data_IF_385666681159
#
_entry.id   IF_385666681159
#
_cell.length_a   1.000
_cell.length_b   1.000
_cell.length_c   1.000
_cell.angle_alpha   90.00
_cell.angle_beta   90.00
_cell.angle_gamma   90.00
#
_symmetry.space_group_name_H-M   'P 1'
#
loop_
_entity.id
_entity.type
_entity.pdbx_description
1 polymer ?
#
# COMPACT_ATOMS: atom_id res chain seq x y z
N UNK A 1 22.03 28.79 -22.82
CA UNK A 1 21.47 27.67 -23.63
C UNK A 1 20.30 28.64 -23.89
N UNK A 2 20.30 29.22 -25.27
CA UNK A 2 18.40 29.84 -25.70
C UNK A 2 18.26 28.06 -26.68
N UNK A 3 16.73 28.05 -26.89
CA UNK A 3 16.03 27.44 -27.81
C UNK A 3 16.68 27.33 -29.17
N UNK A 4 17.13 26.37 -29.54
CA UNK A 4 18.17 26.21 -30.93
C UNK A 4 19.16 25.92 -30.98
N UNK A 5 20.55 26.20 -30.03
CA UNK A 5 21.32 26.00 -30.06
C UNK A 5 22.18 24.97 -29.55
N UNK A 6 21.30 24.06 -29.28
CA UNK A 6 21.90 22.95 -27.91
C UNK A 6 22.77 22.07 -29.00
N UNK A 7 22.85 22.32 -30.25
CA UNK A 7 23.53 21.35 -31.48
C UNK A 7 25.30 21.97 -31.30
N UNK A 8 25.01 23.31 -31.51
CA UNK A 8 26.21 24.30 -31.67
C UNK A 8 27.49 24.08 -29.98
N UNK A 9 26.17 24.62 -29.15
CA UNK A 9 26.75 23.89 -27.59
C UNK A 9 27.60 22.79 -27.66
N UNK A 10 26.89 21.77 -28.19
CA UNK A 10 27.61 19.90 -27.76
C UNK A 10 28.64 20.28 -28.71
N UNK A 11 28.67 20.89 -29.68
CA UNK A 11 30.34 20.58 -30.82
C UNK A 11 30.97 21.72 -30.56
N UNK A 12 30.97 22.91 -29.63
CA UNK A 12 32.10 23.71 -28.97
C UNK A 12 32.22 23.00 -28.28
N UNK A 13 32.05 22.27 -26.93
CA UNK A 13 32.15 21.77 -25.74
C UNK A 13 33.20 20.31 -26.08
N UNK A 14 32.66 19.94 -27.21
CA UNK A 14 33.17 18.62 -27.15
C UNK A 14 34.39 19.32 -28.05
N UNK A 15 34.77 20.27 -28.78
CA UNK A 15 35.89 20.63 -28.98
C UNK A 15 36.70 20.75 -28.61
N UNK A 16 36.52 21.67 -27.71
CA UNK A 16 37.25 22.08 -26.15
C UNK A 16 37.86 21.15 -25.04
N UNK A 17 36.81 19.84 -25.51
CA UNK A 17 37.33 18.91 -24.51
C UNK A 17 38.75 18.19 -25.77
N UNK A 18 38.50 18.09 -27.03
CA UNK A 18 39.55 17.25 -28.01
C UNK A 18 40.63 17.87 -27.73
N UNK A 19 40.51 19.37 -27.87
CA UNK A 19 41.83 20.18 -27.53
C UNK A 19 42.42 20.29 -26.26
N UNK A 20 41.56 20.09 -24.97
CA UNK A 20 42.13 20.12 -23.48
C UNK A 20 42.89 19.04 -23.26
N UNK A 21 42.36 17.57 -23.74
CA UNK A 21 42.90 16.36 -23.49
C UNK A 21 44.48 16.43 -24.58
N UNK A 22 44.55 16.51 -25.41
CA UNK A 22 45.81 16.75 -25.94
C UNK A 22 46.78 17.51 -25.54
N UNK A 23 46.13 18.66 -24.13
CA UNK A 23 47.05 19.23 -23.46
C UNK A 23 47.28 18.38 -22.14
N UNK A 24 46.66 17.77 -21.94
CA UNK A 24 46.42 17.03 -20.35
C UNK A 24 45.30 17.74 -19.78
N UNK A 25 44.60 18.61 -20.10
CA UNK A 25 43.34 19.31 -19.34
C UNK A 25 42.20 18.32 -19.99
N UNK A 26 41.62 17.97 -19.29
CA UNK A 26 39.77 17.76 -19.21
C UNK A 26 39.14 18.99 -18.74
N UNK A 27 37.52 18.80 -19.22
CA UNK A 27 36.57 19.42 -18.90
C UNK A 27 36.46 19.49 -17.33
N UNK A 28 36.02 21.05 -17.12
CA UNK A 28 35.46 21.28 -15.83
C UNK A 28 34.53 20.09 -15.42
N UNK A 29 33.46 19.93 -14.16
CA UNK A 29 32.71 19.15 -13.88
C UNK A 29 31.12 20.09 -14.72
N UNK A 30 31.58 21.23 -14.54
CA UNK A 30 30.41 22.11 -15.03
C UNK A 30 30.09 22.04 -16.56
N UNK A 31 31.00 22.32 -16.86
CA UNK A 31 30.57 21.87 -18.65
C UNK A 31 30.45 20.49 -19.05
N UNK A 32 31.25 19.45 -18.29
CA UNK A 32 30.34 17.65 -18.54
C UNK A 32 28.55 18.19 -18.59
N UNK A 33 28.71 18.66 -17.08
CA UNK A 33 27.09 18.67 -16.96
C UNK A 33 26.34 19.52 -18.20
N UNK A 34 26.44 20.65 -18.29
CA UNK A 34 26.58 21.59 -19.42
C UNK A 34 25.83 20.91 -20.93
N UNK A 35 26.98 20.21 -20.88
CA UNK A 35 26.90 19.13 -22.25
C UNK A 35 26.30 17.96 -22.19
N UNK A 36 25.87 17.11 -20.83
CA UNK A 36 24.88 16.42 -20.87
C UNK A 36 23.50 16.63 -20.61
N UNK A 37 23.32 18.58 -20.57
CA UNK A 37 22.02 18.56 -20.32
C UNK A 37 21.66 19.58 -21.77
N UNK A 38 23.00 19.82 -22.38
CA UNK A 38 22.40 19.25 -24.38
C UNK A 38 22.05 18.42 -24.92
N UNK A 39 22.78 17.35 -24.75
CA UNK A 39 22.20 16.36 -25.18
C UNK A 39 20.81 16.20 -24.25
N UNK A 40 20.48 16.28 -23.25
CA UNK A 40 18.93 15.67 -22.58
C UNK A 40 18.41 17.05 -23.60
N UNK A 41 17.90 18.16 -24.06
CA UNK A 41 17.48 18.85 -24.86
C UNK A 41 16.98 18.26 -26.20
N UNK A 42 18.29 17.77 -26.69
CA UNK A 42 17.85 16.64 -27.93
C UNK A 42 17.11 15.30 -27.52
N UNK A 43 16.82 14.90 -26.34
CA UNK A 43 16.63 13.80 -26.09
C UNK A 43 17.04 12.71 -26.61
N UNK A 44 18.48 13.15 -26.87
CA UNK A 44 19.85 11.60 -26.57
C UNK A 44 20.09 11.78 -24.96
N UNK A 45 19.17 10.78 -24.80
CA UNK A 45 19.58 10.30 -23.16
C UNK A 45 20.49 9.29 -22.54
N UNK A 46 21.12 8.47 -23.61
CA UNK A 46 22.61 7.98 -23.04
C UNK A 46 23.74 8.96 -23.30
N UNK A 47 23.72 9.95 -24.20
CA UNK A 47 24.80 10.86 -23.88
C UNK A 47 24.32 11.81 -22.90
N UNK A 48 23.45 12.65 -22.40
CA UNK A 48 23.39 13.24 -21.41
C UNK A 48 23.51 12.18 -20.08
N UNK A 49 23.21 11.25 -19.83
CA UNK A 49 23.44 10.06 -18.43
C UNK A 49 25.02 10.27 -18.57
N UNK A 50 25.64 9.75 -19.65
CA UNK A 50 27.33 9.56 -19.52
C UNK A 50 27.80 10.74 -19.69
N UNK A 51 27.58 12.21 -19.65
CA UNK A 51 28.36 13.42 -19.46
C UNK A 51 27.82 13.97 -18.35
N UNK A 52 26.80 13.83 -17.63
CA UNK A 52 26.09 13.85 -16.62
C UNK A 52 27.20 13.36 -15.47
N UNK A 53 26.61 12.15 -15.24
CA UNK A 53 27.70 11.30 -14.27
C UNK A 53 29.20 11.30 -14.37
N UNK A 54 29.84 11.55 -15.75
CA UNK A 54 30.99 12.20 -15.52
C UNK A 54 31.33 13.65 -15.06
N UNK A 55 30.28 14.46 -14.72
CA UNK A 55 30.55 15.55 -14.35
C UNK A 55 30.43 15.89 -12.65
N UNK A 56 29.38 14.72 -12.12
CA UNK A 56 29.54 14.81 -10.75
C UNK A 56 30.44 13.85 -10.29
N UNK A 57 31.61 12.68 -11.00
CA UNK A 57 32.53 12.00 -10.98
C UNK A 57 33.58 12.77 -10.79
N UNK A 58 34.08 13.96 -11.29
CA UNK A 58 35.10 15.26 -11.27
C UNK A 58 34.83 16.10 -10.86
N UNK A 59 33.77 16.06 -10.15
CA UNK A 59 33.37 17.34 -9.21
C UNK A 59 33.89 16.91 -7.61
N UNK A 60 34.56 18.15 -7.52
CA UNK A 60 34.69 18.28 -5.64
C UNK A 60 34.11 18.64 -4.81
N UNK A 61 32.66 19.24 -5.22
CA UNK A 61 31.79 19.45 -4.46
C UNK A 61 29.92 18.67 -4.72
N UNK A 62 29.42 18.47 -3.75
CA UNK A 62 28.33 17.82 -3.79
C UNK A 62 27.71 18.96 -4.39
N UNK A 63 26.75 18.33 -5.57
CA UNK A 63 25.87 19.11 -6.64
C UNK A 63 24.42 18.23 -6.41
N UNK A 64 23.83 18.64 -5.73
CA UNK A 64 22.53 18.09 -5.40
C UNK A 64 21.52 17.75 -6.62
N UNK A 65 21.22 18.95 -7.40
CA UNK A 65 20.59 19.10 -8.79
C UNK A 65 21.60 18.00 -9.59
N UNK A 66 22.47 18.37 -9.60
CA UNK A 66 23.10 17.47 -10.68
C UNK A 66 23.06 15.74 -10.79
N UNK A 67 23.20 15.02 -9.50
CA UNK A 67 23.14 14.51 -8.86
C UNK A 67 21.39 13.66 -8.87
N UNK A 68 20.49 14.74 -8.73
CA UNK A 68 19.26 14.48 -9.19
C UNK A 68 18.51 14.16 -10.93
N UNK A 69 19.73 14.68 -11.62
CA UNK A 69 19.48 14.82 -13.14
C UNK A 69 20.18 13.42 -13.27
N UNK A 70 21.34 13.16 -13.03
CA UNK A 70 21.99 11.45 -12.96
C UNK A 70 20.91 10.50 -12.95
N UNK A 71 20.32 10.34 -11.54
CA UNK A 71 19.67 9.64 -10.86
C UNK A 71 18.25 9.48 -11.68
N UNK A 72 17.91 10.49 -12.21
CA UNK A 72 16.35 10.22 -12.69
C UNK A 72 16.76 10.44 -14.50
N UNK A 73 18.17 10.18 -15.03
CA UNK A 73 18.35 9.50 -16.22
C UNK A 73 18.89 7.99 -16.05
N UNK A 74 19.38 7.80 -14.89
CA UNK A 74 19.37 6.45 -15.35
C UNK A 74 18.36 5.14 -14.80
N UNK A 75 17.64 5.97 -13.92
CA UNK A 75 16.02 5.38 -14.11
C UNK A 75 14.84 5.08 -15.26
N UNK A 76 15.37 6.46 -16.42
CA UNK A 76 14.78 6.72 -17.38
C UNK A 76 15.73 5.89 -19.12
N UNK A 77 16.86 5.43 -18.59
CA UNK A 77 17.53 4.03 -19.02
C UNK A 77 17.85 2.72 -18.40
N UNK A 78 16.48 2.63 -17.91
CA UNK A 78 16.75 1.52 -17.30
C UNK A 78 18.21 0.88 -16.12
N UNK A 79 18.55 1.53 -16.45
CA UNK A 79 19.99 1.34 -15.23
C UNK A 79 19.89 1.14 -13.77
N UNK A 80 19.35 0.80 -13.37
CA UNK A 80 18.71 0.18 -11.87
C UNK A 80 20.34 0.51 -10.75
N UNK A 81 20.78 -0.87 -11.15
CA UNK A 81 22.31 -0.79 -10.32
C UNK A 81 22.59 0.80 -9.81
N UNK A 82 23.21 1.52 -11.11
CA UNK A 82 23.42 2.90 -11.35
C UNK A 82 22.55 3.63 -10.34
N UNK A 83 21.44 3.63 -10.86
CA UNK A 83 20.15 4.54 -10.06
C UNK A 83 20.17 4.28 -8.49
N UNK A 84 20.60 3.26 -7.85
CA UNK A 84 20.83 2.69 -6.68
C UNK A 84 22.14 3.25 -6.25
N UNK A 85 23.28 3.05 -6.47
CA UNK A 85 24.16 4.10 -5.77
C UNK A 85 23.64 5.29 -5.95
N UNK A 86 23.38 6.17 -6.86
CA UNK A 86 22.93 8.02 -6.85
C UNK A 86 22.17 8.26 -5.90
N UNK A 87 20.39 7.38 -5.49
CA UNK A 87 19.71 7.43 -4.74
C UNK A 87 20.42 6.96 -3.17
N UNK A 88 20.87 6.32 -2.93
CA UNK A 88 21.40 5.65 -2.06
C UNK A 88 22.72 7.10 -1.15
N UNK A 89 23.43 7.78 -1.96
CA UNK A 89 24.45 8.81 -1.49
C UNK A 89 23.31 10.17 -1.71
N UNK A 90 22.28 10.05 -2.22
CA UNK A 90 21.53 11.10 -2.18
C UNK A 90 20.38 11.73 -0.97
N UNK A 91 20.07 10.22 -0.57
CA UNK A 91 19.54 9.81 1.14
C UNK A 91 21.00 9.85 1.91
N UNK A 92 22.10 9.64 1.78
CA UNK A 92 23.30 9.68 3.03
C UNK A 92 23.76 11.19 2.93
N UNK A 93 23.03 12.38 2.41
CA UNK A 93 23.17 13.90 2.23
C UNK A 93 22.27 13.92 2.54
N UNK A 94 20.95 13.63 2.06
CA UNK A 94 19.72 14.78 3.10
C UNK A 94 18.77 13.23 3.35
N UNK A 95 18.99 13.10 4.32
CA UNK A 95 18.20 11.63 4.82
C UNK A 95 16.55 12.30 4.90
N UNK A 96 16.16 13.54 5.76
CA UNK A 96 14.79 13.95 5.98
C UNK A 96 14.29 14.05 4.21
N UNK A 97 15.03 14.31 3.52
CA UNK A 97 13.88 14.03 1.52
C UNK A 97 13.59 13.17 2.01
N UNK A 98 11.81 13.10 2.24
CA UNK A 98 11.01 11.75 2.13
C UNK A 98 11.02 11.41 0.32
N UNK A 99 11.42 12.16 -0.88
CA UNK A 99 11.75 12.31 -1.86
C UNK A 99 12.01 10.89 -2.53
N UNK A 100 13.51 11.25 -2.10
CA UNK A 100 14.48 9.76 -2.51
C UNK A 100 14.60 8.89 -1.72
N UNK A 101 13.79 8.85 -0.76
CA UNK A 101 13.41 7.33 -0.23
C UNK A 101 12.64 6.69 -0.92
N UNK A 102 11.43 7.46 -1.51
CA UNK A 102 10.31 6.76 -2.56
C UNK A 102 11.15 6.71 -3.77
N UNK A 103 11.81 7.74 -4.36
CA UNK A 103 12.75 7.82 -5.80
C UNK A 103 13.22 6.18 -5.54
N UNK A 104 14.50 5.55 -4.59
CA UNK A 104 15.08 4.77 -4.39
C UNK A 104 14.08 3.35 -4.09
N UNK A 105 12.80 3.12 -3.54
CA UNK A 105 12.23 2.45 -3.64
C UNK A 105 11.26 1.86 -4.54
N UNK A 106 11.40 3.16 -5.36
CA UNK A 106 10.87 2.78 -6.71
C UNK A 106 11.60 2.13 -7.86
N UNK A 107 13.22 2.31 -8.03
CA UNK A 107 14.19 1.93 -8.66
C UNK A 107 14.31 0.13 -7.77
N UNK A 108 14.04 0.08 -7.07
CA UNK A 108 14.66 -1.38 -6.38
C UNK A 108 13.02 -2.49 -6.81
N UNK A 109 11.72 -1.78 -6.85
CA UNK A 109 11.19 -2.20 -7.52
C UNK A 109 10.95 -2.34 -8.98
N UNK A 110 11.33 -1.41 -9.62
CA UNK A 110 11.77 -1.30 -11.18
C UNK A 110 12.64 -2.34 -12.01
N UNK A 111 13.85 -2.40 -10.60
CA UNK A 111 15.06 -3.86 -10.52
C UNK A 111 14.61 -5.19 -10.24
N UNK A 112 13.11 -5.25 -9.70
CA UNK A 112 12.22 -6.73 -9.21
C UNK A 112 13.32 -6.96 -8.04
N UNK A 113 13.58 -5.71 -7.42
CA UNK A 113 13.87 -6.33 -5.66
C UNK A 113 13.21 -5.23 -4.70
N UNK A 114 11.50 -6.37 -4.58
CA UNK A 114 10.28 -5.68 -4.35
C UNK A 114 10.70 -5.58 -2.40
N UNK A 115 11.69 -6.95 -2.02
CA UNK A 115 12.38 -7.17 -0.24
C UNK A 115 12.95 -5.82 -0.30
N UNK A 116 13.87 -5.34 -1.05
CA UNK A 116 14.53 -4.15 -0.85
C UNK A 116 13.59 -2.58 -1.04
N UNK A 117 12.52 -2.51 -1.78
CA UNK A 117 11.80 -1.71 -2.37
C UNK A 117 11.34 -1.72 -0.52
N UNK A 118 10.62 -2.19 -0.07
CA UNK A 118 9.67 -2.49 0.75
C UNK A 118 10.21 -1.73 2.17
N UNK A 119 11.83 -2.55 2.37
CA UNK A 119 12.87 -1.64 3.62
C UNK A 119 13.06 -0.24 3.53
N UNK A 120 13.36 0.15 1.86
CA UNK A 120 13.46 1.47 2.28
C UNK A 120 12.21 2.27 2.60
N UNK A 121 11.16 1.54 2.08
CA UNK A 121 9.88 2.32 2.92
C UNK A 121 9.55 2.40 4.02
N UNK A 122 10.22 1.21 4.70
CA UNK A 122 10.11 0.69 6.07
C UNK A 122 10.69 1.72 6.86
N UNK A 123 11.92 2.13 6.23
CA UNK A 123 13.22 2.78 6.55
C UNK A 123 12.88 4.00 6.87
N UNK A 124 12.21 4.87 5.95
CA UNK A 124 11.68 6.06 6.01
C UNK A 124 10.70 6.30 6.80
N UNK A 125 9.70 5.60 6.91
CA UNK A 125 8.98 5.27 8.15
C UNK A 125 9.45 5.45 9.68
N UNK A 126 10.41 4.64 9.83
CA UNK A 126 10.88 4.85 10.67
C UNK A 126 11.66 6.11 11.48
N UNK A 127 12.28 6.60 10.36
CA UNK A 127 12.71 7.66 10.20
C UNK A 127 12.00 8.98 10.29
N UNK A 128 11.07 8.99 10.57
CA UNK A 128 10.02 9.80 10.53
C UNK A 128 9.55 11.10 9.48
N UNK A 129 10.34 10.50 7.82
CA UNK A 129 10.59 11.23 6.67
C UNK A 129 9.45 11.16 5.98
N UNK A 130 9.12 10.55 6.36
CA UNK A 130 7.08 10.25 5.88
C UNK A 130 6.08 11.67 5.96
N UNK A 131 5.53 12.26 5.39
CA UNK A 131 5.07 13.58 5.71
C UNK A 131 3.32 13.37 4.35
N UNK A 132 3.30 12.57 3.54
CA UNK A 132 1.80 12.55 2.72
C UNK A 132 1.40 11.91 3.46
N UNK A 133 -0.21 11.76 3.22
CA UNK A 133 -1.32 10.87 3.24
C UNK A 133 -1.09 9.75 2.73
N UNK A 134 -0.95 9.56 1.65
CA UNK A 134 -0.66 8.38 0.71
C UNK A 134 0.47 7.95 0.75
N UNK A 135 1.45 7.91 1.43
CA UNK A 135 2.35 7.05 2.23
C UNK A 135 1.62 6.06 3.45
N UNK A 136 1.19 6.68 4.18
CA UNK A 136 0.52 6.09 5.34
C UNK A 136 -0.67 5.50 5.07
N UNK A 137 -0.55 5.36 3.48
CA UNK A 137 -1.78 4.40 2.92
C UNK A 137 -1.58 3.24 1.91
N UNK A 138 -0.59 3.56 1.67
CA UNK A 138 0.08 2.53 0.52
C UNK A 138 1.31 1.78 1.16
N UNK A 139 2.07 1.74 1.71
CA UNK A 139 3.24 1.16 2.71
C UNK A 139 2.71 0.23 3.59
N UNK A 140 0.97 0.10 4.64
CA UNK A 140 0.21 -0.41 4.98
C UNK A 140 0.13 -1.60 4.28
N UNK A 141 -0.30 -1.70 3.00
CA UNK A 141 -1.03 -2.30 2.09
C UNK A 141 0.28 -3.29 1.20
N UNK A 142 1.37 -2.83 1.56
CA UNK A 142 2.48 -3.26 0.94
C UNK A 142 3.02 -4.31 1.65
N UNK A 143 2.53 -3.89 3.34
CA UNK A 143 2.70 -5.13 4.14
C UNK A 143 1.60 -5.99 4.52
N UNK A 144 0.53 -5.46 4.25
CA UNK A 144 -0.58 -6.98 4.07
C UNK A 144 -0.36 -7.90 3.10
N UNK A 145 0.51 -7.22 1.82
CA UNK A 145 0.48 -8.20 0.42
C UNK A 145 1.48 -9.06 0.86
N UNK A 146 2.69 -8.72 1.85
CA UNK A 146 3.67 -9.42 2.07
C UNK A 146 3.68 -9.95 3.50
N UNK A 147 2.44 -10.27 3.94
CA UNK A 147 1.89 -11.07 4.93
C UNK A 147 2.24 -10.51 6.35
N UNK A 148 2.48 -9.36 6.40
CA UNK A 148 3.56 -8.18 7.49
C UNK A 148 1.80 -7.67 8.33
N UNK A 149 0.95 -7.75 8.98
CA UNK A 149 -0.12 -7.25 9.23
C UNK A 149 0.17 -6.39 10.31
N UNK A 150 1.13 -6.81 11.24
CA UNK A 150 1.51 -5.98 12.50
C UNK A 150 2.01 -4.69 11.94
N UNK A 151 3.13 -4.85 11.04
CA UNK A 151 3.95 -3.37 10.95
C UNK A 151 2.57 -2.53 10.16
N UNK A 152 1.62 -3.20 9.05
CA UNK A 152 0.35 -2.39 8.68
C UNK A 152 -0.07 -2.02 9.65
N UNK A 153 -0.64 -2.54 10.81
CA UNK A 153 -1.34 -1.45 12.41
C UNK A 153 -0.70 -0.74 12.51
N UNK A 154 0.73 -1.28 12.59
CA UNK A 154 1.88 0.14 13.23
C UNK A 154 1.42 0.91 12.76
N UNK A 155 2.05 1.55 11.38
CA UNK A 155 1.80 2.47 10.18
C UNK A 155 0.48 3.09 10.50
N UNK A 156 -0.49 2.62 10.22
CA UNK A 156 -2.08 2.95 10.26
C UNK A 156 -2.07 3.86 11.40
N UNK A 157 -2.04 3.21 12.89
CA UNK A 157 -2.62 3.81 14.02
C UNK A 157 -1.36 5.37 13.78
N UNK A 158 -0.05 4.90 13.65
CA UNK A 158 0.61 5.87 13.23
C UNK A 158 0.28 7.31 12.67
N UNK A 159 -0.50 7.09 11.50
CA UNK A 159 -0.90 7.60 10.70
C UNK A 159 -2.23 8.33 11.12
N UNK A 160 -2.77 7.68 12.30
CA UNK A 160 -4.24 8.43 12.66
C UNK A 160 -3.47 9.17 14.05
N UNK A 161 -3.22 9.32 14.47
CA UNK A 161 -2.47 9.49 15.34
C UNK A 161 -1.60 10.51 15.85
N UNK A 162 -0.73 10.58 14.56
CA UNK A 162 -0.38 11.64 14.52
C UNK A 162 -1.13 12.60 13.26
N UNK A 163 -2.59 12.34 12.61
CA UNK A 163 -3.61 13.08 11.73
C UNK A 163 -2.89 13.43 10.75
N UNK A 164 -2.33 12.23 10.31
CA UNK A 164 -1.24 12.40 8.81
C UNK A 164 -2.30 11.25 7.62
N UNK A 165 -3.85 10.55 8.35
CA UNK A 165 -4.79 9.97 7.65
C UNK A 165 -5.75 10.44 7.98
N UNK A 166 -6.83 10.73 7.42
CA UNK A 166 -8.34 10.78 8.17
C UNK A 166 -8.93 9.34 8.97
N UNK A 167 -9.41 9.52 10.04
CA UNK A 167 -10.47 8.56 10.52
C UNK A 167 -11.66 8.53 9.58
N UNK A 168 -11.82 7.63 8.59
CA UNK A 168 -13.28 8.04 8.29
C UNK A 168 -13.11 5.59 7.60
N UNK A 169 -14.14 5.39 6.93
CA UNK A 169 -14.62 4.39 6.82
C UNK A 169 -13.62 3.22 6.31
N UNK A 170 -13.06 3.73 4.86
CA UNK A 170 -12.35 2.92 3.96
C UNK A 170 -10.87 2.97 4.78
N UNK A 171 -10.35 3.63 5.48
CA UNK A 171 -9.00 3.54 6.40
C UNK A 171 -9.36 2.83 7.49
N UNK A 172 -10.53 2.79 8.40
CA UNK A 172 -10.94 2.04 9.32
C UNK A 172 -10.86 -0.08 8.68
N UNK A 173 -12.00 0.26 7.58
CA UNK A 173 -11.84 -0.77 7.17
C UNK A 173 -10.38 -1.77 6.82
N UNK A 174 -9.14 -0.88 6.33
CA UNK A 174 -7.76 -1.41 5.80
C UNK A 174 -7.61 -1.50 7.47
N UNK A 175 -7.61 -0.66 8.22
CA UNK A 175 -6.99 -1.00 9.52
C UNK A 175 -7.45 -2.48 10.46
N UNK A 176 -8.84 -3.06 10.26
CA UNK A 176 -9.66 -4.28 10.14
C UNK A 176 -9.49 -5.58 9.66
N UNK A 177 -9.01 -4.97 8.60
CA UNK A 177 -8.28 -6.45 7.87
C UNK A 177 -7.19 -6.29 8.21
N UNK A 178 -5.69 -5.71 8.52
CA UNK A 178 -4.98 -5.51 9.30
C UNK A 178 -4.75 -6.36 10.65
N UNK A 179 -5.69 -6.06 11.37
CA UNK A 179 -6.43 -6.71 12.36
C UNK A 179 -6.37 -8.40 12.33
N UNK A 180 -7.62 -8.24 11.50
CA UNK A 180 -8.31 -9.72 11.30
C UNK A 180 -7.07 -10.84 10.85
N UNK A 181 -6.04 -10.37 9.74
CA UNK A 181 -4.85 -10.97 9.31
C UNK A 181 -3.79 -11.21 10.39
N UNK A 182 -3.79 -10.06 11.88
CA UNK A 182 -2.72 -10.36 12.55
C UNK A 182 -3.31 -10.93 13.37
N UNK A 183 -4.71 -12.12 13.13
CA UNK A 183 -5.56 -12.87 14.39
C UNK A 183 -6.00 -12.24 15.29
N UNK A 184 -6.14 -10.47 15.39
CA UNK A 184 -6.49 -10.35 16.39
C UNK A 184 -7.83 -9.98 16.22
N UNK A 185 -8.85 -10.89 16.66
CA UNK A 185 -10.21 -10.30 15.87
C UNK A 185 -10.88 -9.53 16.57
N UNK A 186 -10.65 -9.38 18.22
CA UNK A 186 -11.77 -8.03 18.89
C UNK A 186 -11.22 -6.97 18.42
N UNK A 187 -10.09 -6.67 18.09
CA UNK A 187 -9.18 -5.27 17.67
C UNK A 187 -10.05 -5.03 16.58
N UNK A 188 -10.20 -6.00 15.65
CA UNK A 188 -10.67 -6.03 13.90
C UNK A 188 -12.03 -5.37 14.19
N UNK A 189 -13.29 -6.82 15.24
CA UNK A 189 -14.48 -6.61 15.18
C UNK A 189 -14.73 -4.31 15.50
N UNK A 190 -13.87 -4.21 16.74
CA UNK A 190 -14.32 -3.25 17.13
C UNK A 190 -13.96 -2.01 16.50
N UNK A 191 -13.27 -2.25 15.28
CA UNK A 191 -12.53 -1.00 14.63
C UNK A 191 -13.68 -1.04 13.13
N UNK A 192 -14.13 -2.47 12.90
CA UNK A 192 -15.39 -2.45 12.22
C UNK A 192 -16.34 -2.23 12.99
N UNK A 193 -17.11 -1.80 13.93
CA UNK A 193 -17.83 -1.25 14.71
C UNK A 193 -17.41 -0.03 14.19
N UNK A 194 -16.38 0.98 14.55
CA UNK A 194 -16.20 2.71 14.60
C UNK A 194 -16.78 2.91 13.01
N UNK A 195 -16.37 1.46 12.10
CA UNK A 195 -16.18 2.43 10.72
C UNK A 195 -17.93 2.23 10.89
N UNK A 196 -18.80 1.06 10.84
CA UNK A 196 -20.33 1.57 10.79
C UNK A 196 -20.72 2.67 11.41
N UNK A 197 -20.53 3.52 12.32
CA UNK A 197 -20.69 4.20 13.23
C UNK A 197 -20.27 5.81 11.60
N UNK A 198 -19.52 5.56 11.22
CA UNK A 198 -18.92 6.68 10.42
C UNK A 198 -20.15 6.24 9.25
N UNK A 199 -20.45 5.44 8.59
CA UNK A 199 -21.56 4.80 7.69
C UNK A 199 -21.91 3.59 7.90
N UNK A 200 -23.01 3.58 7.76
CA UNK A 200 -23.93 1.78 7.64
C UNK A 200 -23.40 2.00 6.13
N UNK A 201 -23.21 0.24 6.21
CA UNK A 201 -22.96 -0.29 5.24
C UNK A 201 -23.27 -2.46 5.80
N UNK A 202 -24.45 -2.79 4.78
CA UNK A 202 -24.64 -4.06 5.22
C UNK A 202 -23.83 -5.16 4.88
N UNK A 203 -22.31 -4.87 4.28
CA UNK A 203 -21.51 -5.97 3.76
C UNK A 203 -20.23 -6.16 5.32
N UNK A 204 -20.52 -4.83 5.96
CA UNK A 204 -19.36 -4.20 7.34
C UNK A 204 -20.17 -5.00 8.25
N UNK A 205 -21.52 -5.42 8.56
CA UNK A 205 -22.42 -5.61 9.36
C UNK A 205 -22.28 -6.92 8.85
N UNK A 206 -22.26 -7.66 7.98
CA UNK A 206 -22.39 -9.17 7.91
C UNK A 206 -20.81 -9.55 7.92
N UNK A 207 -20.00 -8.77 7.99
CA UNK A 207 -18.38 -9.11 8.72
C UNK A 207 -18.48 -8.75 9.80
N UNK A 208 -18.56 -8.27 10.31
CA UNK A 208 -18.64 -8.24 11.79
C UNK A 208 -19.39 -9.54 12.48
N UNK A 209 -21.00 -9.95 11.84
CA UNK A 209 -21.45 -10.88 12.70
C UNK A 209 -20.72 -12.55 11.94
N UNK A 210 -20.20 -12.60 10.85
CA UNK A 210 -19.38 -13.68 10.53
C UNK A 210 -18.28 -14.23 11.57
N UNK A 211 -17.34 -12.77 12.12
CA UNK A 211 -16.52 -12.70 13.26
C UNK A 211 -16.67 -13.02 14.10
N UNK A 212 -18.32 -12.64 14.79
CA UNK A 212 -18.66 -12.73 16.04
C UNK A 212 -19.43 -14.42 16.27
N UNK A 213 -19.63 -14.94 14.86
CA UNK A 213 -20.06 -16.17 14.88
C UNK A 213 -19.00 -16.92 15.03
N UNK A 214 -17.62 -16.99 13.90
CA UNK A 214 -16.83 -17.48 14.36
C UNK A 214 -15.97 -17.60 15.72
N UNK A 215 -16.51 -16.83 16.57
CA UNK A 215 -15.79 -16.54 17.99
C UNK A 215 -16.99 -16.66 18.89
N UNK A 216 -17.89 -17.59 19.02
CA UNK A 216 -19.25 -18.05 19.36
C UNK A 216 -19.91 -16.94 20.49
N UNK A 217 -19.37 -15.59 19.74
CA UNK A 217 -20.43 -14.58 20.65
C UNK A 217 -21.70 -14.74 19.67
N UNK A 218 -22.48 -15.51 20.12
CA UNK A 218 -24.33 -15.28 19.39
C UNK A 218 -24.90 -14.24 19.56
N UNK A 219 -25.05 -13.46 20.59
CA UNK A 219 -25.46 -12.26 20.78
C UNK A 219 -25.48 -11.31 19.59
N UNK A 220 -23.53 -11.00 19.32
CA UNK A 220 -23.43 -10.15 18.80
C UNK A 220 -23.17 -10.67 17.01
N UNK A 221 -23.03 -12.00 16.84
CA UNK A 221 -23.36 -12.64 16.14
C UNK A 221 -24.86 -12.78 15.47
N UNK A 222 -25.87 -12.28 15.40
CA UNK A 222 -27.28 -12.53 15.90
C UNK A 222 -27.56 -10.86 15.37
N UNK A 223 -27.38 -9.88 16.33
CA UNK A 223 -27.44 -8.47 16.08
C UNK A 223 -26.82 -7.97 14.54
N UNK A 224 -25.69 -8.83 14.34
CA UNK A 224 -24.86 -8.22 13.33
C UNK A 224 -25.43 -8.53 11.53
N UNK A 225 -26.09 -10.04 11.86
CA UNK A 225 -27.14 -10.76 11.18
C UNK A 225 -28.49 -9.85 10.77
N UNK A 226 -29.00 -9.62 12.05
CA UNK A 226 -30.35 -8.65 11.66
C UNK A 226 -30.06 -7.67 10.94
N UNK A 227 -28.87 -7.05 11.62
CA UNK A 227 -28.92 -5.58 11.02
C UNK A 227 -28.18 -5.44 9.93
N UNK A 228 -27.50 -6.69 9.29
CA UNK A 228 -26.82 -6.47 7.55
C UNK A 228 -28.13 -6.81 6.88
N UNK A 229 -29.38 -7.73 7.39
CA UNK A 229 -30.35 -8.20 6.66
C UNK A 229 -31.60 -6.98 6.30
N UNK A 230 -31.44 -6.18 7.43
CA UNK A 230 -32.29 -5.08 7.54
C UNK A 230 -32.03 -3.86 7.01
N UNK A 231 -30.27 -3.64 6.23
CA UNK A 231 -29.80 -3.26 5.20
C UNK A 231 -29.48 -3.51 3.91
N UNK A 232 -30.46 -4.47 3.32
CA UNK A 232 -30.35 -5.18 1.90
C UNK A 232 -29.40 -5.66 1.48
N UNK A 233 -28.65 -6.58 2.79
CA UNK A 233 -27.69 -7.23 2.31
C UNK A 233 -28.50 -8.66 1.35
N UNK A 234 -28.38 -8.83 -0.24
CA UNK A 234 -28.71 -10.04 -0.64
C UNK A 234 -27.87 -10.86 -1.66
N UNK A 235 -26.01 -10.72 -1.18
CA UNK A 235 -25.63 -11.57 -1.24
C UNK A 235 -25.53 -13.00 -1.93
N UNK A 236 -25.90 -13.76 0.12
CA UNK A 236 -26.72 -14.65 -0.10
C UNK A 236 -27.53 -14.84 1.24
N UNK A 237 -28.46 -14.66 0.99
CA UNK A 237 -30.08 -14.57 1.81
C UNK A 237 -29.65 -15.47 2.61
N UNK A 238 -30.31 -16.65 1.91
CA UNK A 238 -30.46 -18.13 2.88
C UNK A 238 -29.43 -18.04 3.60
N UNK A 239 -28.44 -18.06 4.02
CA UNK A 239 -27.20 -18.07 4.62
C UNK A 239 -27.22 -16.97 5.52
N UNK A 240 -27.29 -15.66 5.77
CA UNK A 240 -27.58 -15.29 6.91
C UNK A 240 -28.92 -15.68 8.16
N UNK A 241 -30.04 -16.17 7.26
CA UNK A 241 -31.19 -17.04 7.80
C UNK A 241 -30.37 -17.88 8.72
N UNK A 242 -29.48 -19.23 8.03
CA UNK A 242 -29.58 -20.19 8.07
C UNK A 242 -28.10 -19.90 9.44
N UNK A 243 -27.08 -18.86 9.28
CA UNK A 243 -26.27 -19.15 10.47
C UNK A 243 -27.17 -18.09 11.76
N UNK A 244 -27.86 -17.81 11.61
CA UNK A 244 -28.24 -16.79 12.44
C UNK A 244 -29.54 -17.85 13.46
N UNK A 245 -30.23 -19.17 12.51
CA UNK A 245 -30.94 -19.96 12.86
C UNK A 245 -29.62 -20.75 14.55
N UNK A 246 -28.30 -21.41 13.36
CA UNK A 246 -27.74 -21.68 14.36
C UNK A 246 -27.16 -21.07 15.37
N UNK A 247 -26.85 -19.63 15.22
CA UNK A 247 -26.30 -18.89 16.86
C UNK A 247 -27.47 -18.91 17.46
N UNK A 248 -29.14 -18.96 17.33
CA UNK A 248 -30.02 -19.21 18.07
C UNK A 248 -30.41 -20.73 18.76
N UNK A 249 -30.00 -21.34 18.12
CA UNK A 249 -29.73 -23.07 18.58
C UNK A 249 -28.51 -23.43 19.77
N UNK A 250 -27.63 -22.49 19.14
CA UNK A 250 -25.89 -22.07 20.19
C UNK A 250 -26.44 -21.92 21.70
N UNK A 251 -27.49 -20.89 21.73
CA UNK A 251 -28.15 -20.55 22.67
C UNK A 251 -29.05 -21.30 23.35
N UNK A 252 -29.85 -22.23 22.88
CA UNK A 252 -30.99 -22.97 23.17
C UNK A 252 -32.28 -22.54 23.47
N UNK A 253 -31.72 -21.62 22.13
CA UNK A 253 -33.14 -20.63 21.75
C UNK A 253 -34.23 -21.49 20.55
N UNK A 254 -34.46 -22.95 20.73
CA UNK A 254 -34.68 -23.76 19.80
C UNK A 254 -35.89 -23.42 18.63
N UNK A 255 -36.49 -22.27 19.43
CA UNK A 255 -38.26 -21.83 18.97
C UNK A 255 -37.32 -21.02 17.72
N UNK A 256 -36.57 -19.82 17.96
CA UNK A 256 -36.01 -19.19 17.20
C UNK A 256 -35.15 -19.49 16.31
N UNK A 257 -34.43 -21.06 16.56
CA UNK A 257 -34.00 -21.21 15.70
C UNK A 257 -34.67 -21.82 14.42
N UNK A 258 -35.35 -22.88 14.92
CA UNK A 258 -36.47 -23.42 13.78
C UNK A 258 -37.23 -21.90 12.97
N UNK A 259 -37.20 -20.57 13.37
CA UNK A 259 -37.99 -19.54 12.95
C UNK A 259 -36.81 -19.40 11.55
N UNK A 260 -35.77 -18.83 12.47
CA UNK A 260 -34.89 -19.22 10.87
C UNK A 260 -34.74 -19.70 10.43
N UNK A 261 -34.43 -21.63 10.45
CA UNK A 261 -33.86 -22.42 9.35
C UNK A 261 -35.25 -22.30 8.55
N UNK A 262 -36.67 -22.07 8.84
CA UNK A 262 -37.67 -21.93 7.96
C UNK A 262 -37.72 -20.78 6.97
N UNK A 263 -36.96 -20.14 7.39
CA UNK A 263 -37.07 -18.66 6.44
C UNK A 263 -35.74 -19.18 5.29
N UNK A 264 -34.43 -19.64 6.25
CA UNK A 264 -33.80 -20.40 4.83
C UNK A 264 -33.57 -21.32 3.98
N UNK A 265 -34.48 -22.26 4.45
CA UNK A 265 -35.23 -23.29 3.32
C UNK A 265 -35.97 -22.80 1.80
N UNK A 266 -36.17 -21.23 2.06
CA UNK A 266 -36.78 -21.11 0.52
C UNK A 266 -35.58 -20.64 -0.02
N UNK A 267 -34.32 -20.40 0.42
CA UNK A 267 -33.06 -20.19 -1.03
C UNK A 267 -32.04 -21.65 -1.15
N UNK A 268 -32.17 -22.10 -2.33
CA UNK A 268 -31.55 -23.00 -2.80
C UNK A 268 -30.42 -23.55 -2.22
N UNK A 269 -29.06 -22.69 -1.70
CA UNK A 269 -28.14 -22.39 -1.16
C UNK A 269 -28.01 -22.90 -0.06
N UNK A 270 -29.03 -22.54 0.62
CA UNK A 270 -28.82 -23.01 2.66
C UNK A 270 -30.32 -24.14 2.56
N UNK A 271 -31.17 -24.18 1.81
CA UNK A 271 -32.05 -25.29 1.49
C UNK A 271 -32.20 -26.87 2.59
N UNK A 272 -31.04 -27.59 2.22
CA UNK A 272 -30.56 -28.82 2.52
C UNK A 272 -30.11 -28.89 3.99
N UNK A 273 -29.01 -27.75 4.09
CA UNK A 273 -28.57 -27.40 5.24
C UNK A 273 -29.80 -26.99 6.18
N UNK A 274 -30.42 -25.87 5.93
CA UNK A 274 -31.74 -25.55 6.84
C UNK A 274 -32.78 -27.04 7.36
N UNK A 275 -33.09 -27.79 5.88
CA UNK A 275 -33.72 -29.55 6.85
C UNK A 275 -32.64 -30.01 7.53
N UNK A 276 -31.84 -30.12 7.09
CA UNK A 276 -30.81 -30.88 8.63
C UNK A 276 -30.78 -30.47 9.85
N UNK A 277 -30.84 -29.21 10.16
CA UNK A 277 -31.11 -28.93 11.11
C UNK A 277 -32.22 -28.28 11.75
N UNK A 278 -33.35 -28.28 11.22
CA UNK A 278 -34.62 -28.64 11.70
C UNK A 278 -34.89 -30.15 12.39
N UNK A 279 -34.43 -30.90 11.59
CA UNK A 279 -34.62 -32.25 12.17
C UNK A 279 -33.82 -32.56 13.36
N UNK A 280 -32.38 -31.75 13.27
CA UNK A 280 -31.81 -31.86 14.48
C UNK A 280 -32.61 -31.13 15.76
N UNK A 281 -32.41 -29.62 15.49
CA UNK A 281 -33.50 -29.10 16.54
C UNK A 281 -34.70 -29.88 17.29
N UNK A 282 -35.37 -30.84 16.35
CA UNK A 282 -36.73 -31.28 16.97
C UNK A 282 -36.34 -32.32 17.85
N UNK A 283 -34.95 -33.40 17.12
CA UNK A 283 -34.80 -34.32 18.13
C UNK A 283 -33.92 -33.31 19.21
N UNK A 284 -34.02 -32.68 19.35
CA UNK A 284 -33.06 -31.85 20.71
C UNK A 284 -33.82 -31.41 21.77
N UNK A 285 -35.27 -31.13 21.04
CA UNK A 285 -36.47 -30.96 21.81
C UNK A 285 -37.29 -32.00 22.27
N UNK A 286 -37.17 -33.43 21.61
CA UNK A 286 -37.65 -34.24 21.76
C UNK A 286 -39.22 -34.06 20.85
N UNK A 287 -39.23 -33.82 20.02
CA UNK A 287 -40.61 -33.74 18.91
C UNK A 287 -39.92 -34.86 17.64
#
# INVERSE_FOLDING_TARGET
FQAGEYKLSIDTLLKTQEIGMKRGIDLSASNFVMLGMAYYQLKELPNAYKYISKGNDVSNEFNEDWLQYEFGLAVKLEKYEEAIEVGQFLIFVNPEKNTYWKQLSGVYYGGKNEDESLAGLELAFEKGVMEKAVDFLNLPKYFLYKDLPTKAIKVINHGFDNKKIKVNKKNLDLLADAYFLAKDRNKGIDTLIKSLEIKIDSKTSYKIARFAFEAENWDMAIKYFDRAKAEDWNQVPGRIDLLTGIAYFEKDQFNNALKYMQIAINYDESKSAAEGWIQYINQSMGI
#
